data_IF_995540114753
#
_entry.id   IF_995540114753
#
_cell.length_a   1.000
_cell.length_b   1.000
_cell.length_c   1.000
_cell.angle_alpha   90.00
_cell.angle_beta   90.00
_cell.angle_gamma   90.00
#
_symmetry.space_group_name_H-M   'P 1'
#
loop_
_entity.id
_entity.type
_entity.pdbx_description
1 polymer ?
#
# COMPACT_ATOMS: atom_id res chain seq x y z
N UNK A 1 -11.53 -25.88 -9.76
CA UNK A 1 -11.57 -26.42 -8.13
C UNK A 1 -12.62 -24.83 -7.39
N UNK A 2 -13.61 -25.61 -7.29
CA UNK A 2 -14.58 -24.68 -6.56
C UNK A 2 -13.39 -23.90 -5.04
N UNK A 3 -13.10 -22.83 -4.71
CA UNK A 3 -12.45 -22.33 -3.21
C UNK A 3 -13.48 -22.48 -2.34
N UNK A 4 -13.51 -23.10 -1.31
CA UNK A 4 -14.29 -23.46 -0.23
C UNK A 4 -14.51 -21.75 0.14
N UNK A 5 -16.27 -21.47 -0.48
CA UNK A 5 -16.78 -20.38 0.43
C UNK A 5 -15.92 -19.55 1.27
N UNK A 6 -15.82 -20.55 2.83
CA UNK A 6 -15.79 -19.67 3.95
C UNK A 6 -14.68 -18.97 3.93
N UNK A 7 -13.13 -19.62 3.19
CA UNK A 7 -11.88 -18.99 3.61
C UNK A 7 -12.12 -17.49 2.93
N UNK A 8 -12.57 -17.83 1.53
CA UNK A 8 -12.60 -16.52 0.44
C UNK A 8 -13.51 -15.55 1.21
N UNK A 9 -14.54 -15.68 1.94
CA UNK A 9 -15.48 -14.30 2.54
C UNK A 9 -14.13 -13.73 3.04
N UNK A 10 -13.62 -14.67 4.33
CA UNK A 10 -12.97 -14.24 5.46
C UNK A 10 -12.07 -13.54 5.41
N UNK A 11 -11.18 -13.74 3.85
CA UNK A 11 -10.38 -12.91 3.75
C UNK A 11 -10.81 -11.84 2.74
N UNK A 12 -11.71 -11.61 2.25
CA UNK A 12 -12.34 -10.46 1.78
C UNK A 12 -12.69 -9.26 2.46
N UNK A 13 -13.62 -10.09 3.99
CA UNK A 13 -14.26 -9.07 4.87
C UNK A 13 -12.59 -8.20 5.92
N UNK A 14 -11.62 -9.48 5.75
CA UNK A 14 -10.62 -9.00 6.87
C UNK A 14 -9.94 -7.95 6.16
N UNK A 15 -9.79 -8.01 4.65
CA UNK A 15 -9.14 -6.71 3.82
C UNK A 15 -9.93 -5.63 3.19
N UNK A 16 -11.18 -5.36 3.62
CA UNK A 16 -11.84 -4.31 3.92
C UNK A 16 -12.13 -4.09 5.30
N UNK A 17 -12.05 -4.55 6.00
CA UNK A 17 -11.66 -4.14 7.36
C UNK A 17 -10.29 -3.33 7.65
N UNK A 18 -9.10 -3.94 7.14
CA UNK A 18 -7.90 -3.18 7.16
C UNK A 18 -8.00 -1.87 6.40
N UNK A 19 -8.34 -1.92 5.11
CA UNK A 19 -8.69 -0.95 4.09
C UNK A 19 -9.55 -0.22 4.75
N UNK A 20 -10.78 0.08 5.37
CA UNK A 20 -10.54 0.95 6.46
C UNK A 20 -9.78 1.21 7.36
N UNK A 21 -9.43 0.63 8.01
CA UNK A 21 -8.44 1.25 9.12
C UNK A 21 -7.36 2.00 8.40
N UNK A 22 -6.64 1.50 7.27
CA UNK A 22 -5.56 2.07 6.58
C UNK A 22 -6.13 4.13 6.24
N UNK A 23 -7.49 3.39 5.61
CA UNK A 23 -8.21 5.10 5.02
C UNK A 23 -8.07 6.01 5.78
N UNK A 24 -9.03 5.19 7.29
CA UNK A 24 -8.99 6.49 8.34
C UNK A 24 -7.92 7.09 9.23
N UNK A 25 -6.88 6.31 9.37
CA UNK A 25 -5.46 6.52 9.50
C UNK A 25 -4.99 8.01 8.69
N UNK A 26 -4.95 8.51 7.93
CA UNK A 26 -4.69 9.57 6.92
C UNK A 26 -4.43 10.99 8.11
N UNK A 27 -6.34 10.74 8.30
CA UNK A 27 -6.78 11.77 8.92
C UNK A 27 -5.52 12.03 10.39
N UNK A 28 -5.56 10.79 11.19
CA UNK A 28 -5.45 10.31 12.19
C UNK A 28 -3.61 10.87 12.38
N UNK A 29 -2.67 10.23 11.39
CA UNK A 29 -1.56 10.57 11.14
C UNK A 29 -1.06 12.35 10.86
N UNK A 30 -2.20 13.10 10.08
CA UNK A 30 -1.92 13.86 9.80
C UNK A 30 -2.19 15.06 10.86
N UNK A 31 -3.10 15.12 11.62
CA UNK A 31 -3.25 15.19 12.70
C UNK A 31 -1.94 15.09 13.75
N UNK A 32 -1.46 13.77 13.84
CA UNK A 32 -0.51 14.18 14.81
C UNK A 32 0.84 14.31 14.12
N UNK A 33 1.05 14.98 13.10
CA UNK A 33 2.72 15.16 12.41
C UNK A 33 2.64 17.05 12.85
N UNK A 34 1.57 17.53 13.54
CA UNK A 34 1.65 18.62 14.12
C UNK A 34 2.98 18.48 15.54
N UNK A 35 3.18 17.86 15.83
CA UNK A 35 3.57 17.15 17.10
C UNK A 35 5.17 16.45 16.97
N UNK A 36 5.02 15.64 15.97
CA UNK A 36 6.05 14.40 15.64
C UNK A 36 6.65 14.71 13.66
N UNK A 37 7.98 14.46 14.20
CA UNK A 37 8.58 14.47 12.59
C UNK A 37 7.76 13.20 11.69
N UNK A 38 7.89 13.65 10.60
CA UNK A 38 7.41 12.53 9.99
C UNK A 38 8.01 10.95 9.69
N UNK A 39 9.28 11.47 9.59
CA UNK A 39 10.51 10.18 9.90
C UNK A 39 10.39 9.18 11.14
N UNK A 40 10.46 10.03 12.20
CA UNK A 40 10.49 9.77 13.53
C UNK A 40 8.86 8.91 13.89
N UNK A 41 8.27 9.29 13.46
CA UNK A 41 6.59 8.84 13.75
C UNK A 41 7.04 7.65 12.84
N UNK A 42 7.27 7.44 11.27
CA UNK A 42 7.22 5.98 11.14
C UNK A 42 8.42 5.28 11.28
N UNK A 43 9.48 5.23 11.53
CA UNK A 43 10.72 4.58 13.01
C UNK A 43 9.99 3.96 13.97
N UNK A 44 9.01 5.18 14.60
CA UNK A 44 8.27 4.21 16.20
C UNK A 44 7.52 3.62 15.50
N UNK A 45 6.53 3.82 14.70
CA UNK A 45 5.41 2.72 14.28
C UNK A 45 5.88 1.75 13.77
N UNK A 46 7.16 1.37 12.97
CA UNK A 46 7.20 0.52 12.65
C UNK A 46 8.07 -0.51 13.52
N UNK A 47 9.02 0.19 14.34
CA UNK A 47 9.62 -0.43 15.46
C UNK A 47 8.90 -1.23 16.28
N UNK A 48 7.63 -0.54 16.83
CA UNK A 48 6.37 -1.30 17.25
C UNK A 48 5.58 -1.82 16.78
N UNK A 49 5.49 -1.97 15.71
CA UNK A 49 4.28 -3.16 15.12
C UNK A 49 5.49 -4.12 14.73
N UNK A 50 7.08 -4.10 14.47
CA UNK A 50 7.91 -5.03 14.74
C UNK A 50 7.82 -5.87 15.68
N UNK A 51 7.94 -4.96 17.10
CA UNK A 51 8.25 -5.59 18.44
C UNK A 51 6.70 -6.25 18.69
N UNK A 52 5.56 -6.19 18.28
CA UNK A 52 4.42 -6.25 18.28
C UNK A 52 4.46 -8.22 17.70
N UNK A 53 4.74 -8.24 16.02
CA UNK A 53 4.45 -9.33 15.31
C UNK A 53 6.30 -10.12 16.12
N UNK A 54 6.99 -9.33 16.22
CA UNK A 54 8.32 -10.03 16.94
C UNK A 54 7.74 -11.31 18.14
N UNK A 55 6.71 -10.57 18.89
CA UNK A 55 6.02 -11.46 20.25
C UNK A 55 5.37 -12.47 19.59
N UNK A 56 4.24 -12.43 18.70
CA UNK A 56 3.15 -12.98 18.32
C UNK A 56 4.09 -14.34 17.49
N UNK A 57 4.78 -14.12 16.77
CA UNK A 57 5.75 -15.21 16.02
C UNK A 57 7.27 -15.52 16.18
N UNK A 58 7.48 -15.26 17.62
CA UNK A 58 8.82 -15.40 18.10
C UNK A 58 9.43 -16.83 17.96
N UNK A 59 8.27 -17.79 17.74
CA UNK A 59 8.72 -19.38 17.28
C UNK A 59 9.42 -19.41 15.68
N UNK A 60 8.88 -18.45 15.15
CA UNK A 60 9.11 -18.71 13.89
C UNK A 60 10.58 -18.28 13.37
N UNK A 61 11.89 -17.40 14.38
CA UNK A 61 12.40 -16.64 13.93
C UNK A 61 13.87 -18.08 13.81
N UNK A 62 13.12 -18.72 14.83
CA UNK A 62 14.46 -20.46 14.66
C UNK A 62 14.99 -20.97 13.45
N UNK A 63 13.47 -20.85 12.36
CA UNK A 63 13.28 -21.44 11.34
C UNK A 63 13.71 -20.47 9.49
N UNK A 64 14.24 -18.95 10.37
CA UNK A 64 14.65 -17.73 9.38
C UNK A 64 15.67 -18.28 9.13
N UNK A 65 15.79 -18.65 6.99
CA UNK A 65 16.82 -19.09 6.61
C UNK A 65 17.50 -17.91 5.77
N UNK A 66 18.70 -17.92 5.46
CA UNK A 66 19.51 -16.13 4.58
C UNK A 66 18.15 -15.81 3.39
N UNK A 67 17.85 -16.84 2.35
CA UNK A 67 16.99 -16.41 1.61
C UNK A 67 16.12 -15.61 1.92
N UNK A 68 14.95 -16.27 2.84
CA UNK A 68 14.01 -15.10 3.23
C UNK A 68 13.78 -13.97 4.03
N UNK A 69 15.28 -14.07 4.49
CA UNK A 69 16.12 -12.56 5.13
C UNK A 69 15.98 -11.78 4.45
N UNK A 70 16.63 -12.16 3.16
CA UNK A 70 16.78 -11.13 1.75
C UNK A 70 15.83 -11.28 1.20
N UNK A 71 14.80 -11.75 1.11
CA UNK A 71 13.48 -11.64 0.69
C UNK A 71 12.86 -10.44 1.58
N UNK A 72 12.81 -10.71 2.89
CA UNK A 72 11.99 -9.38 3.98
C UNK A 72 12.54 -8.32 3.73
N UNK A 73 14.51 -8.28 3.59
CA UNK A 73 14.78 -6.89 3.52
C UNK A 73 14.77 -6.63 2.12
N UNK A 74 14.28 -7.06 0.99
CA UNK A 74 13.93 -6.40 -0.38
C UNK A 74 12.16 -5.84 -0.05
N UNK A 75 11.82 -6.88 0.50
CA UNK A 75 10.20 -5.60 0.22
C UNK A 75 9.95 -5.16 1.90
N UNK A 76 11.20 -4.96 2.67
CA UNK A 76 11.19 -4.13 3.66
C UNK A 76 11.57 -2.61 3.35
N UNK A 77 12.45 -2.64 2.34
CA UNK A 77 13.36 -1.51 2.03
C UNK A 77 11.74 -0.57 0.63
N UNK A 78 11.78 -1.10 0.27
CA UNK A 78 10.32 -1.35 -0.77
C UNK A 78 9.00 -0.26 0.45
N UNK A 79 8.78 -0.85 1.10
CA UNK A 79 7.72 -0.36 1.93
C UNK A 79 8.27 0.70 3.00
N UNK A 80 9.82 0.99 3.15
CA UNK A 80 9.98 1.90 3.85
C UNK A 80 9.85 3.49 2.93
N UNK A 81 10.56 2.75 1.75
CA UNK A 81 10.55 3.65 1.12
C UNK A 81 9.20 4.34 0.93
N UNK A 82 8.04 3.91 0.40
CA UNK A 82 6.79 3.77 0.59
C UNK A 82 6.14 4.51 1.83
N UNK A 83 6.54 4.46 2.99
CA UNK A 83 6.03 5.29 3.94
C UNK A 83 6.49 6.34 4.12
N UNK A 84 7.98 6.48 4.21
CA UNK A 84 8.67 7.86 4.29
C UNK A 84 8.15 8.90 3.37
N UNK A 85 8.16 8.64 1.65
CA UNK A 85 7.63 9.73 0.95
C UNK A 85 6.06 9.70 1.35
N UNK A 86 5.27 8.61 1.53
CA UNK A 86 3.71 9.05 2.19
C UNK A 86 3.71 10.23 3.40
N UNK A 87 4.13 9.40 4.27
CA UNK A 87 4.48 10.77 5.34
C UNK A 87 4.80 11.59 5.42
N UNK A 88 5.67 12.04 4.63
CA UNK A 88 6.59 13.32 4.23
C UNK A 88 5.29 13.99 3.74
N UNK A 89 5.20 13.82 2.48
CA UNK A 89 4.06 13.90 1.61
C UNK A 89 2.83 14.33 2.52
N UNK A 90 1.88 13.21 3.25
CA UNK A 90 1.10 13.47 4.03
C UNK A 90 0.88 15.05 4.64
N UNK A 91 2.38 15.52 4.85
CA UNK A 91 2.83 17.07 6.47
C UNK A 91 2.31 17.86 5.42
N UNK A 92 2.57 18.13 4.10
CA UNK A 92 2.10 19.00 2.65
C UNK A 92 1.26 19.11 2.44
N UNK A 93 0.06 17.79 2.18
CA UNK A 93 -1.30 17.94 1.10
C UNK A 93 -2.16 17.72 2.35
N UNK A 94 -3.24 17.09 1.43
CA UNK A 94 -4.49 16.78 2.50
C UNK A 94 -5.01 15.35 2.33
N UNK A 95 -5.19 14.27 3.86
CA UNK A 95 -5.21 13.67 4.08
C UNK A 95 -5.83 12.83 2.45
N UNK A 96 -7.06 13.42 2.03
CA UNK A 96 -7.82 12.56 0.96
C UNK A 96 -7.17 12.75 -0.90
N UNK A 97 -6.08 14.04 -0.86
CA UNK A 97 -5.25 13.88 -2.08
C UNK A 97 -4.16 12.92 -1.89
N UNK A 98 -3.67 12.75 -0.82
CA UNK A 98 -2.90 11.86 -0.33
C UNK A 98 -3.50 10.38 -0.77
N UNK A 99 -4.37 9.78 -0.13
CA UNK A 99 -4.89 8.77 -0.54
C UNK A 99 -5.31 8.33 -1.59
N UNK A 100 -5.82 8.88 -2.55
CA UNK A 100 -5.92 9.16 -3.95
C UNK A 100 -4.68 8.67 -5.18
N UNK A 101 -3.63 9.69 -4.29
CA UNK A 101 -2.34 9.54 -5.25
C UNK A 101 -1.57 8.38 -4.99
N UNK A 102 -1.43 7.92 -3.56
CA UNK A 102 -1.24 6.28 -2.94
C UNK A 102 -2.10 5.29 -3.82
N UNK A 103 -3.55 5.27 -4.05
CA UNK A 103 -4.27 4.51 -4.76
C UNK A 103 -4.03 4.06 -6.19
N UNK A 104 -3.14 4.82 -6.79
CA UNK A 104 -2.41 4.76 -8.25
C UNK A 104 -1.46 3.36 -7.96
N UNK A 105 -1.30 3.02 -6.85
CA UNK A 105 -0.06 1.93 -7.06
C UNK A 105 -0.98 0.63 -7.69
N UNK A 106 -2.43 0.22 -7.76
CA UNK A 106 -3.46 -0.63 -7.93
C UNK A 106 -3.20 0.02 -9.54
N UNK A 107 -2.82 0.70 -10.41
CA UNK A 107 -2.63 1.18 -11.60
C UNK A 107 -1.08 1.33 -12.13
N UNK A 108 -0.04 1.08 -10.87
CA UNK A 108 1.70 1.44 -11.49
C UNK A 108 1.81 -0.32 -11.30
N UNK A 109 1.45 -1.14 -10.36
CA UNK A 109 1.56 -2.80 -10.48
C UNK A 109 1.76 -3.07 -11.90
N UNK A 110 0.24 -3.23 -12.37
CA UNK A 110 0.18 -3.96 -13.55
C UNK A 110 1.24 -2.84 -14.99
N UNK A 111 1.67 -1.64 -14.59
CA UNK A 111 2.21 -1.14 -15.66
C UNK A 111 4.02 -1.84 -15.56
N UNK A 112 4.06 -1.96 -14.17
CA UNK A 112 5.64 -2.58 -14.01
C UNK A 112 5.84 -3.78 -14.28
N UNK A 113 4.09 -4.38 -14.07
CA UNK A 113 4.70 -6.34 -14.42
C UNK A 113 4.91 -6.12 -16.14
N UNK A 114 5.00 -5.35 -16.99
CA UNK A 114 5.69 -5.31 -18.27
C UNK A 114 6.97 -5.43 -18.49
N UNK A 115 7.76 -5.13 -17.24
CA UNK A 115 8.87 -5.08 -17.29
C UNK A 115 9.38 -6.53 -17.13
N UNK A 116 10.26 -7.65 -17.91
CA UNK A 116 10.32 -9.04 -17.89
C UNK A 116 10.67 -8.99 -15.91
N UNK A 117 12.09 -8.65 -15.86
CA UNK A 117 12.41 -8.53 -14.50
C UNK A 117 11.59 -7.98 -13.26
N UNK A 118 10.54 -7.38 -13.72
CA UNK A 118 9.55 -6.88 -12.43
C UNK A 118 8.57 -7.92 -12.57
N UNK A 119 8.09 -8.59 -13.56
CA UNK A 119 6.73 -9.54 -13.36
C UNK A 119 6.70 -10.54 -12.30
N UNK A 120 5.57 -10.54 -11.60
CA UNK A 120 5.31 -11.79 -10.68
C UNK A 120 5.18 -13.03 -11.41
N UNK A 121 5.31 -14.25 -10.93
CA UNK A 121 5.51 -15.59 -11.73
C UNK A 121 3.83 -15.64 -12.27
N UNK A 122 2.75 -15.36 -11.32
CA UNK A 122 1.82 -15.25 -11.23
C UNK A 122 1.15 -14.17 -12.28
N UNK A 123 1.70 -12.93 -12.68
CA UNK A 123 0.99 -11.90 -12.98
C UNK A 123 0.88 -11.78 -15.01
N UNK A 124 -0.41 -11.94 -15.34
CA UNK A 124 -0.39 -11.89 -16.74
C UNK A 124 -0.42 -10.46 -17.84
N UNK A 125 0.49 -10.22 -18.82
CA UNK A 125 0.50 -8.49 -19.08
C UNK A 125 -0.61 -7.82 -19.10
N UNK A 126 -0.59 -6.63 -18.93
CA UNK A 126 -1.67 -5.55 -19.01
C UNK A 126 -2.24 -5.77 -20.38
N UNK A 127 -3.93 -6.01 -20.10
CA UNK A 127 -4.08 -5.70 -21.43
C UNK A 127 -4.45 -4.11 -21.74
N UNK A 128 -5.16 -4.07 -23.02
CA UNK A 128 -5.82 -2.19 -23.47
C UNK A 128 -6.54 -1.76 -22.21
N UNK A 129 -7.58 -2.37 -21.16
CA UNK A 129 -8.18 -1.91 -20.34
C UNK A 129 -7.19 -1.45 -19.56
N UNK A 130 -5.93 -2.15 -18.66
CA UNK A 130 -4.76 -1.74 -18.12
C UNK A 130 -4.52 -0.23 -18.39
N UNK A 131 -3.91 -0.31 -20.14
CA UNK A 131 -3.63 1.21 -20.24
C UNK A 131 -4.33 2.26 -20.44
N UNK A 132 -5.58 2.06 -20.61
CA UNK A 132 -6.73 2.91 -20.33
C UNK A 132 -7.10 3.59 -18.85
N UNK A 133 -7.00 2.59 -18.14
CA UNK A 133 -7.14 3.13 -16.96
C UNK A 133 -6.16 3.73 -16.06
N UNK A 134 -4.93 3.65 -16.82
CA UNK A 134 -4.06 4.47 -16.51
C UNK A 134 -3.54 5.87 -16.57
N UNK A 135 -4.32 6.38 -18.02
CA UNK A 135 -4.59 7.60 -18.52
C UNK A 135 -5.80 8.05 -18.06
N UNK A 136 -6.79 7.01 -17.57
CA UNK A 136 -7.64 7.99 -16.87
C UNK A 136 -7.54 8.48 -15.33
N UNK A 137 -6.70 7.33 -14.51
CA UNK A 137 -6.29 7.58 -12.82
C UNK A 137 -5.62 8.88 -13.56
N UNK A 138 -4.25 8.96 -14.59
CA UNK A 138 -3.37 9.80 -14.75
C UNK A 138 -3.98 11.63 -14.82
N UNK A 139 -5.26 11.36 -15.57
CA UNK A 139 -6.29 12.30 -15.42
C UNK A 139 -6.51 12.79 -14.57
N UNK A 140 -6.97 12.09 -14.14
CA UNK A 140 -7.92 12.25 -12.50
C UNK A 140 -6.70 12.87 -11.48
N UNK A 141 -5.64 12.65 -11.45
CA UNK A 141 -4.58 13.09 -10.40
C UNK A 141 -4.13 14.55 -10.69
N UNK A 142 -3.74 14.63 -11.93
CA UNK A 142 -4.12 15.91 -12.76
C UNK A 142 -5.41 17.11 -12.04
N UNK A 143 -6.46 16.23 -12.66
CA UNK A 143 -7.39 17.28 -11.75
C UNK A 143 -7.60 17.25 -10.70
N UNK A 144 -7.06 16.38 -9.78
CA UNK A 144 -7.23 16.36 -8.30
C UNK A 144 -6.44 17.44 -7.63
N UNK A 145 -5.18 17.56 -8.37
CA UNK A 145 -4.25 18.16 -7.75
C UNK A 145 -3.76 19.42 -8.25
N UNK A 146 -4.75 19.56 -9.42
CA UNK A 146 -4.43 21.52 -9.53
C UNK A 146 -4.93 22.30 -8.67
N UNK A 147 -4.53 23.52 -8.98
CA UNK A 147 -4.77 24.51 -8.18
C UNK A 147 -6.04 25.33 -8.59
N UNK A 148 -7.11 26.02 -7.81
CA UNK A 148 -8.17 26.31 -8.69
C UNK A 148 -7.98 27.73 -9.19
N UNK A 149 -8.74 28.19 -9.73
CA UNK A 149 -8.19 29.31 -11.03
C UNK A 149 -7.29 29.20 -12.27
N UNK A 150 -6.71 28.15 -12.72
CA UNK A 150 -6.04 27.34 -13.51
C UNK A 150 -6.04 26.78 -14.66
N UNK A 151 -5.79 26.86 -15.73
CA UNK A 151 -6.02 25.83 -16.82
C UNK A 151 -5.54 24.53 -17.04
N UNK A 152 -5.84 23.98 -17.03
CA UNK A 152 -5.57 22.17 -17.02
C UNK A 152 -4.52 22.25 -18.45
N UNK A 153 -3.47 22.17 -18.15
CA UNK A 153 -2.43 21.87 -18.99
C UNK A 153 -1.30 20.86 -18.43
N UNK A 154 -0.40 20.60 -19.18
CA UNK A 154 0.71 19.64 -18.68
C UNK A 154 1.45 20.68 -17.69
N UNK A 155 1.52 22.47 -17.76
CA UNK A 155 2.40 22.79 -16.93
C UNK A 155 1.26 22.85 -15.79
N UNK A 156 0.26 22.43 -15.46
CA UNK A 156 -0.19 22.31 -13.93
C UNK A 156 0.45 20.77 -13.36
N UNK A 157 1.12 19.91 -13.79
CA UNK A 157 1.71 19.05 -13.35
C UNK A 157 3.41 20.14 -12.80
N UNK A 158 3.19 20.85 -13.59
CA UNK A 158 5.02 21.91 -12.63
C UNK A 158 4.48 22.35 -11.51
N UNK A 159 2.78 22.45 -11.14
CA UNK A 159 2.18 23.22 -10.14
C UNK A 159 2.38 22.41 -8.69
N UNK A 160 2.50 21.23 -8.90
CA UNK A 160 2.04 20.32 -8.28
C UNK A 160 2.95 20.60 -6.96
N UNK A 161 2.30 20.66 -5.85
CA UNK A 161 2.90 20.79 -4.12
C UNK A 161 3.97 19.50 -3.87
N UNK A 162 5.21 20.54 -3.37
CA UNK A 162 6.21 18.98 -3.04
C UNK A 162 5.03 17.74 -2.06
N UNK A 163 4.33 17.99 -1.37
CA UNK A 163 2.93 17.18 -0.92
C UNK A 163 2.86 15.94 -1.64
N UNK A 164 2.32 15.92 -2.59
CA UNK A 164 1.65 15.59 -3.55
C UNK A 164 2.61 15.10 -5.12
N UNK A 165 3.84 15.41 -5.04
CA UNK A 165 5.12 14.58 -5.42
C UNK A 165 5.71 13.78 -4.77
N UNK A 166 5.76 13.94 -3.08
CA UNK A 166 5.99 13.15 -2.53
C UNK A 166 5.41 11.99 -2.47
N UNK A 167 4.11 12.00 -2.23
CA UNK A 167 3.21 11.00 -2.46
C UNK A 167 3.39 10.55 -3.27
N UNK A 168 3.32 10.59 -4.90
CA UNK A 168 3.74 10.31 -6.17
C UNK A 168 4.90 8.58 -6.04
N UNK A 169 6.02 9.50 -5.24
CA UNK A 169 7.31 8.29 -5.37
C UNK A 169 6.84 7.33 -4.06
N UNK A 170 5.65 7.84 -3.07
CA UNK A 170 5.04 6.76 -1.95
C UNK A 170 4.05 5.70 -2.92
N UNK A 171 3.18 6.60 -3.76
CA UNK A 171 2.84 5.10 -4.61
C UNK A 171 4.24 4.18 -5.60
N UNK A 172 5.05 4.67 -5.84
CA UNK A 172 5.79 3.81 -6.73
C UNK A 172 6.86 3.62 -5.69
N UNK A 173 6.70 3.40 -4.47
CA UNK A 173 7.53 2.69 -3.55
C UNK A 173 6.14 1.30 -2.77
N UNK A 174 5.54 1.60 -2.66
CA UNK A 174 4.00 0.66 -2.82
C UNK A 174 4.30 -0.23 -3.41
N UNK A 175 4.28 0.25 -4.73
CA UNK A 175 4.19 -0.26 -6.18
C UNK A 175 5.10 -1.51 -6.38
N UNK A 176 6.48 -1.39 -6.30
CA UNK A 176 7.51 -2.00 -5.73
C UNK A 176 7.38 -2.91 -4.70
N UNK A 177 6.91 -2.37 -3.66
CA UNK A 177 6.51 -3.83 -2.17
C UNK A 177 5.53 -4.82 -2.99
N UNK A 178 4.71 -4.44 -3.32
CA UNK A 178 3.75 -5.30 -3.99
C UNK A 178 4.16 -6.16 -5.00
N UNK A 179 5.37 -5.81 -5.79
CA UNK A 179 5.94 -6.56 -6.89
C UNK A 179 6.69 -7.34 -6.05
N UNK A 180 6.98 -7.34 -5.13
CA UNK A 180 8.11 -7.72 -4.40
C UNK A 180 7.54 -9.11 -3.78
N UNK A 181 6.64 -8.97 -2.77
CA UNK A 181 5.95 -9.31 -2.05
C UNK A 181 5.40 -10.85 -3.09
N UNK A 182 4.68 -10.09 -3.76
CA UNK A 182 3.85 -11.25 -4.65
C UNK A 182 4.68 -12.24 -5.59
N UNK A 183 6.51 -11.93 -5.87
CA UNK A 183 7.42 -12.62 -5.92
C UNK A 183 7.63 -13.56 -5.06
N UNK A 184 7.92 -13.38 -3.57
CA UNK A 184 8.41 -14.30 -2.64
C UNK A 184 7.24 -15.33 -1.63
N UNK A 185 5.77 -14.21 -1.73
CA UNK A 185 5.33 -15.21 -0.86
C UNK A 185 4.76 -16.06 -1.03
N UNK A 186 4.17 -16.53 -2.49
CA UNK A 186 4.80 -18.57 -2.73
C UNK A 186 5.55 -19.42 -2.09
N UNK A 187 7.08 -18.57 -1.61
CA UNK A 187 7.92 -19.09 -2.19
C UNK A 187 7.96 -19.53 -0.29
N UNK A 188 7.76 -18.50 0.47
CA UNK A 188 7.91 -18.17 1.87
C UNK A 188 6.68 -18.27 3.04
N UNK A 189 6.57 -18.56 4.15
CA UNK A 189 5.92 -17.98 5.01
C UNK A 189 5.51 -17.05 5.35
N UNK A 190 4.32 -16.56 5.57
CA UNK A 190 3.56 -15.04 5.37
C UNK A 190 4.03 -14.60 6.33
N UNK A 191 4.41 -15.49 7.79
CA UNK A 191 4.57 -14.58 9.21
C UNK A 191 5.92 -14.51 8.89
N UNK A 192 6.83 -15.46 8.41
CA UNK A 192 8.62 -14.41 8.19
C UNK A 192 8.18 -13.06 7.06
N UNK A 193 7.77 -13.62 6.23
CA UNK A 193 7.50 -11.95 5.60
C UNK A 193 6.95 -10.82 6.00
N UNK A 194 6.00 -11.40 6.71
CA UNK A 194 5.21 -10.06 7.45
C UNK A 194 6.36 -9.50 8.48
N UNK A 195 6.89 -10.33 9.55
CA UNK A 195 7.80 -10.02 10.56
C UNK A 195 9.16 -9.10 9.78
N UNK A 196 9.70 -10.26 8.76
CA UNK A 196 11.06 -9.56 8.20
C UNK A 196 10.55 -8.23 7.24
N UNK A 197 9.87 -7.79 6.76
CA UNK A 197 9.45 -6.78 6.07
C UNK A 197 9.27 -5.56 6.87
N UNK A 198 8.66 -5.76 8.13
CA UNK A 198 8.46 -4.67 8.90
C UNK A 198 9.85 -4.12 9.51
N UNK A 199 10.63 -5.62 10.09
CA UNK A 199 11.68 -4.83 11.05
C UNK A 199 12.69 -4.20 10.21
N UNK A 200 13.06 -4.87 8.68
CA UNK A 200 13.68 -4.16 8.17
C UNK A 200 13.54 -2.79 7.46
N UNK A 201 12.03 -2.81 7.61
CA UNK A 201 11.55 -1.49 7.37
C UNK A 201 11.92 -0.52 7.89
N UNK A 202 11.51 -0.69 9.69
CA UNK A 202 12.05 -0.10 10.75
C UNK A 202 13.78 0.06 10.37
N UNK A 203 14.37 -0.96 10.50
CA UNK A 203 15.86 -0.51 10.13
C UNK A 203 16.15 0.41 9.25
N UNK A 204 15.76 0.42 7.64
CA UNK A 204 16.29 1.04 7.25
C UNK A 204 15.46 2.97 6.87
N UNK A 205 14.37 2.70 7.98
CA UNK A 205 13.90 4.15 8.59
C UNK A 205 15.42 4.29 9.54
N UNK A 206 15.10 3.92 10.69
CA UNK A 206 16.57 4.43 11.43
C UNK A 206 17.56 4.66 10.84
N UNK A 207 17.97 4.11 9.77
CA UNK A 207 19.31 4.64 9.38
C UNK A 207 19.12 5.51 8.21
N UNK A 208 18.05 5.82 7.42
CA UNK A 208 17.86 7.02 6.84
C UNK A 208 17.47 8.09 7.64
N UNK A 209 16.97 8.42 8.41
CA UNK A 209 16.66 9.20 9.83
C UNK A 209 17.59 10.78 9.68
N UNK A 210 19.24 9.93 10.35
CA UNK A 210 19.99 11.35 10.61
C UNK A 210 19.66 11.61 9.12
N UNK A 211 19.88 11.18 7.98
CA UNK A 211 20.38 12.05 6.85
C UNK A 211 19.23 13.06 6.39
N UNK A 212 18.07 12.96 6.32
CA UNK A 212 16.32 13.33 5.68
C UNK A 212 16.02 14.29 6.71
N UNK A 213 15.95 14.09 7.92
CA UNK A 213 15.56 14.64 9.08
C UNK A 213 15.87 15.12 10.40
N UNK A 214 15.84 16.27 11.20
CA UNK A 214 15.70 16.80 12.08
C UNK A 214 14.74 16.57 12.54
N UNK A 215 14.85 14.87 13.80
CA UNK A 215 13.66 14.64 14.62
C UNK A 215 13.45 15.26 15.33
N UNK A 216 12.07 15.60 15.74
CA UNK A 216 11.46 16.20 16.57
C UNK A 216 9.73 15.26 17.13
N UNK A 217 9.95 15.54 18.72
CA UNK A 217 8.79 14.54 19.41
C UNK A 217 8.10 15.63 20.57
N UNK A 218 6.97 16.30 20.06
CA UNK A 218 6.20 16.71 21.79
C UNK A 218 4.78 15.82 21.94
N UNK A 219 5.33 15.28 23.08
CA UNK A 219 4.41 14.10 23.29
C UNK A 219 2.69 14.18 23.57
N UNK A 220 2.24 14.53 23.26
CA UNK A 220 0.18 14.81 22.94
C UNK A 220 -0.68 13.61 23.24
N UNK A 221 -1.37 13.20 23.61
CA UNK A 221 -2.01 12.01 23.69
C UNK A 221 -2.90 11.58 21.83
N UNK A 222 -2.80 12.93 20.89
CA UNK A 222 -2.96 12.41 19.47
C UNK A 222 -1.92 11.74 19.00
N UNK A 223 -0.85 12.08 19.32
CA UNK A 223 0.77 11.16 18.84
C UNK A 223 0.83 9.77 19.48
N UNK A 224 0.16 9.68 20.90
CA UNK A 224 0.22 8.65 21.30
C UNK A 224 -0.79 7.70 20.79
N UNK A 225 -1.92 8.06 20.48
CA UNK A 225 -2.81 7.57 20.14
C UNK A 225 -2.70 6.95 18.72
N UNK A 226 -1.83 7.73 18.00
CA UNK A 226 -1.64 7.58 16.55
C UNK A 226 -0.69 6.52 16.24
N UNK A 227 0.46 6.51 17.10
CA UNK A 227 1.71 5.52 17.25
C UNK A 227 0.50 4.25 17.84
N UNK A 228 -0.25 4.34 18.63
CA UNK A 228 -0.50 2.85 18.97
C UNK A 228 -1.37 2.71 18.14
N UNK A 229 -2.46 3.05 17.22
CA UNK A 229 -3.41 2.33 16.04
C UNK A 229 -2.60 2.20 15.38
N UNK A 230 -1.87 3.11 15.23
CA UNK A 230 -1.08 2.86 13.34
C UNK A 230 0.02 1.70 13.44
N UNK A 231 0.83 1.32 14.54
CA UNK A 231 1.68 0.09 15.12
C UNK A 231 1.24 -1.26 15.09
N UNK A 232 -0.27 -0.85 15.85
CA UNK A 232 -1.17 -2.42 15.72
C UNK A 232 -1.84 -2.67 14.91
N UNK A 233 -3.13 -2.15 14.80
CA UNK A 233 -3.67 -1.57 13.51
C UNK A 233 -3.38 -1.72 12.23
N UNK A 234 -2.56 -0.52 11.93
CA UNK A 234 -2.88 -0.15 10.47
C UNK A 234 -1.48 -0.96 10.12
N UNK A 235 -0.18 -1.70 11.06
CA UNK A 235 0.93 -2.53 10.54
C UNK A 235 0.94 -3.39 11.04
N UNK A 236 1.36 -3.81 12.89
CA UNK A 236 1.56 -4.97 12.55
C UNK A 236 -0.19 -6.45 12.18
N UNK A 237 -0.75 -5.64 12.31
CA UNK A 237 -2.12 -6.29 12.08
C UNK A 237 -2.56 -6.57 10.38
N UNK A 238 -2.90 -5.18 10.00
CA UNK A 238 -2.79 -5.33 8.14
C UNK A 238 -1.82 -6.02 7.78
N UNK A 239 -0.31 -5.91 7.95
CA UNK A 239 0.44 -6.28 6.92
C UNK A 239 0.38 -8.03 7.46
N UNK A 240 0.31 -8.71 8.22
CA UNK A 240 -0.38 -9.95 8.50
C UNK A 240 -1.35 -10.79 7.94
N UNK A 241 -2.68 -9.81 7.77
CA UNK A 241 -4.17 -10.09 7.29
C UNK A 241 -3.83 -10.24 5.76
N UNK A 242 -2.96 -8.48 5.36
CA UNK A 242 -2.66 -8.69 3.70
C UNK A 242 -1.55 -9.94 3.34
N UNK A 243 -0.96 -10.61 3.91
CA UNK A 243 0.41 -11.53 3.31
C UNK A 243 -0.27 -12.74 3.63
N UNK A 244 -1.16 -12.94 4.49
CA UNK A 244 -2.16 -14.01 4.81
C UNK A 244 -3.22 -14.09 4.45
N UNK A 245 -4.01 -12.94 3.39
CA UNK A 245 -4.84 -13.05 2.02
C UNK A 245 -4.31 -12.98 0.84
N UNK A 246 -2.79 -12.36 0.34
CA UNK A 246 -2.67 -12.75 -0.78
C UNK A 246 -1.97 -14.30 -1.29
N UNK A 247 -1.96 -15.20 -0.34
CA UNK A 247 -2.02 -16.20 -0.16
C UNK A 247 -2.82 -17.13 -0.43
N UNK A 248 -4.00 -16.94 -0.11
CA UNK A 248 -5.56 -17.07 -0.47
C UNK A 248 -6.26 -16.58 -1.85
N UNK A 249 -6.17 -15.43 -2.32
CA UNK A 249 -7.02 -14.83 -3.13
C UNK A 249 -6.08 -14.33 -3.91
N UNK A 250 -6.48 -14.17 -5.42
CA UNK A 250 -6.02 -13.43 -6.47
C UNK A 250 -5.49 -12.11 -6.02
N UNK A 251 -4.60 -11.91 -6.74
CA UNK A 251 -3.86 -10.01 -6.52
C UNK A 251 -4.60 -8.93 -7.24
N UNK A 252 -5.91 -9.51 -8.02
CA UNK A 252 -7.00 -8.84 -8.87
C UNK A 252 -7.83 -8.50 -7.46
N UNK A 253 -8.78 -9.73 -6.77
CA UNK A 253 -9.04 -9.22 -6.01
C UNK A 253 -8.83 -8.54 -4.41
N UNK A 254 -7.74 -8.73 -4.35
CA UNK A 254 -6.74 -7.48 -3.60
C UNK A 254 -6.87 -6.50 -3.92
N UNK A 255 -6.08 -6.17 -4.84
CA UNK A 255 -5.96 -4.77 -5.59
C UNK A 255 -7.43 -4.15 -5.50
N UNK A 256 -8.76 -4.76 -6.47
CA UNK A 256 -9.86 -3.87 -5.85
C UNK A 256 -10.47 -3.68 -4.49
N UNK A 257 -9.73 -4.89 -3.73
CA UNK A 257 -10.45 -4.25 -2.46
C UNK A 257 -9.64 -2.80 -1.60
N UNK A 258 -8.18 -3.35 -2.36
CA UNK A 258 -7.54 -1.96 -1.45
C UNK A 258 -7.39 -0.59 -2.47
N UNK A 259 -8.18 -0.68 -3.67
CA UNK A 259 -8.62 0.28 -3.98
C UNK A 259 -9.90 1.14 -3.73
N UNK A 260 -10.38 1.05 -2.84
CA UNK A 260 -11.52 1.88 -1.45
C UNK A 260 -10.62 2.39 -0.19
N UNK A 261 -9.60 2.01 -0.20
CA UNK A 261 -8.79 3.07 0.78
C UNK A 261 -8.81 4.92 0.40
N UNK A 262 -8.87 4.73 -0.77
CA UNK A 262 -8.96 6.53 -0.92
C UNK A 262 -10.48 6.98 -0.93
N UNK A 263 -11.56 5.44 -1.10
CA UNK A 263 -12.80 6.42 -0.41
C UNK A 263 -13.14 6.49 1.04
N UNK A 264 -12.47 5.18 1.49
CA UNK A 264 -12.59 5.76 3.28
C UNK A 264 -11.83 6.52 3.97
N UNK A 265 -10.59 7.10 3.59
CA UNK A 265 -9.68 8.61 3.11
C UNK A 265 -10.34 9.56 3.18
N UNK A 266 -11.20 9.56 2.01
CA UNK A 266 -11.73 10.58 1.59
C UNK A 266 -13.23 10.94 2.79
N UNK A 267 -13.99 9.53 2.94
CA UNK A 267 -14.62 10.08 3.91
C UNK A 267 -14.50 10.03 5.59
N UNK A 268 -13.55 9.48 5.67
CA UNK A 268 -12.60 9.99 7.21
C UNK A 268 -12.89 11.77 7.19
N UNK A 269 -11.97 11.96 6.16
CA UNK A 269 -11.35 13.55 6.10
C UNK A 269 -12.78 14.50 6.14
N UNK A 270 -13.57 13.93 5.02
CA UNK A 270 -15.12 14.79 5.33
C UNK A 270 -15.75 14.70 6.22
N UNK A 271 -15.70 13.88 6.91
CA UNK A 271 -16.67 13.62 8.36
C UNK A 271 -16.02 14.01 9.86
N UNK A 272 -14.69 14.18 9.88
CA UNK A 272 -13.58 14.41 10.97
C UNK A 272 -13.31 16.04 10.69
N UNK A 273 -13.28 16.53 9.57
CA UNK A 273 -11.93 17.42 9.30
C UNK A 273 -12.86 18.68 8.50
N UNK A 274 -14.12 18.03 7.87
CA UNK A 274 -15.25 18.62 7.22
C UNK A 274 -14.71 19.07 5.88
N UNK A 275 -13.38 18.41 5.23
CA UNK A 275 -13.05 19.01 4.19
C UNK A 275 -13.64 17.55 2.83
N UNK A 276 -14.24 18.36 2.49
CA UNK A 276 -15.00 17.77 1.00
C UNK A 276 -14.18 17.98 -0.36
N UNK A 277 -14.42 16.95 -1.21
CA UNK A 277 -13.94 17.54 -2.72
C UNK A 277 -14.74 18.12 -3.37
N UNK A 278 -14.83 18.94 -4.19
CA UNK A 278 -15.84 19.98 -4.87
C UNK A 278 -15.20 19.74 -6.28
N UNK A 279 -16.13 20.26 -7.21
CA UNK A 279 -15.94 20.79 -8.39
C UNK A 279 -14.85 19.51 -8.60
N UNK A 280 -13.59 20.52 -9.71
CA UNK A 280 -13.04 20.10 -10.54
C UNK A 280 -12.13 18.76 -9.54
N UNK A 281 -12.02 18.82 -8.24
CA UNK A 281 -11.24 17.98 -7.59
C UNK A 281 -11.72 16.34 -7.25
N UNK A 282 -13.41 16.56 -6.92
CA UNK A 282 -14.62 15.28 -7.21
C UNK A 282 -14.22 15.05 -8.50
N UNK A 283 -14.42 15.50 -9.57
CA UNK A 283 -14.36 15.49 -10.78
C UNK A 283 -12.57 14.28 -10.83
N UNK A 284 -11.82 14.95 -10.68
CA UNK A 284 -10.60 14.28 -10.58
C UNK A 284 -10.21 12.88 -9.63
N UNK A 285 -11.03 12.99 -8.35
CA UNK A 285 -10.99 11.41 -7.32
C UNK A 285 -11.99 10.53 -7.96
N UNK A 286 -12.95 11.18 -8.70
CA UNK A 286 -13.97 10.06 -9.73
C UNK A 286 -13.31 9.39 -10.79
N UNK A 287 -12.80 10.39 -11.69
CA UNK A 287 -11.70 9.69 -12.90
C UNK A 287 -10.28 8.74 -12.20
N UNK A 288 -9.71 9.27 -11.13
CA UNK A 288 -8.74 8.06 -10.67
C UNK A 288 -9.63 6.99 -10.06
N UNK A 289 -11.09 6.79 -9.44
CA UNK A 289 -11.46 6.13 -9.24
C UNK A 289 -11.63 4.56 -10.49
N UNK A 290 -12.55 5.76 -11.28
CA UNK A 290 -12.47 4.83 -12.55
C UNK A 290 -11.48 3.99 -13.80
N UNK A 291 -10.51 4.76 -13.08
CA UNK A 291 -9.50 4.21 -13.66
C UNK A 291 -8.58 3.19 -13.17
N UNK A 292 -8.85 3.05 -11.56
CA UNK A 292 -8.94 2.03 -10.90
C UNK A 292 -9.95 0.95 -11.52
N UNK A 293 -10.88 0.79 -11.36
CA UNK A 293 -11.80 0.20 -11.55
C UNK A 293 -11.65 -0.41 -13.19
N UNK A 294 -11.14 0.45 -14.34
CA UNK A 294 -11.23 -0.24 -15.55
C UNK A 294 -9.91 -0.67 -15.64
N UNK A 295 -8.77 -0.58 -14.59
CA UNK A 295 -7.63 -1.88 -14.87
C UNK A 295 -8.10 -3.07 -14.00
N UNK A 296 -8.93 -2.93 -13.24
CA UNK A 296 -9.23 -4.64 -12.38
C UNK A 296 -10.54 -5.10 -13.25
N UNK A 297 -11.60 -4.77 -13.77
CA UNK A 297 -12.94 -5.31 -14.45
C UNK A 297 -12.74 -6.43 -15.29
N UNK A 298 -11.29 -6.38 -16.13
CA UNK A 298 -11.31 -7.34 -17.07
C UNK A 298 -9.56 -7.59 -16.72
N UNK A 299 -9.27 -7.99 -15.74
CA UNK A 299 -8.09 -8.77 -15.05
C UNK A 299 -8.28 -10.03 -15.84
N UNK A 300 -7.05 -10.67 -16.19
CA UNK A 300 -7.26 -12.25 -17.23
C UNK A 300 -7.42 -13.11 -15.74
N UNK A 301 -8.45 -14.40 -16.43
CA UNK A 301 -8.59 -15.31 -15.13
C UNK A 301 -6.90 -15.96 -15.14
N UNK A 302 -6.74 -16.05 -14.10
CA UNK A 302 -5.68 -16.66 -13.15
C UNK A 302 -5.01 -17.89 -14.00
N UNK A 303 -4.01 -17.97 -14.38
CA UNK A 303 -3.51 -19.15 -14.88
C UNK A 303 -3.24 -20.24 -14.15
N UNK A 304 -3.39 -21.30 -13.41
CA UNK A 304 -2.98 -22.72 -12.46
C UNK A 304 -1.20 -22.77 -12.56
N UNK A 305 -0.78 -22.36 -11.63
CA UNK A 305 0.78 -22.93 -11.89
C UNK A 305 1.37 -24.13 -12.09
N UNK A 306 1.91 -24.51 -13.11
CA UNK A 306 2.54 -25.78 -13.87
C UNK A 306 2.80 -26.46 -13.18
N UNK A 307 3.84 -26.28 -11.17
CA UNK A 307 3.57 -27.13 -10.06
C UNK A 307 2.62 -27.96 -9.48
N UNK A 308 1.24 -27.56 -9.70
CA UNK A 308 0.35 -28.59 -9.14
C UNK A 308 -0.47 -29.52 -10.19
N UNK A 309 -0.01 -29.54 -11.51
CA UNK A 309 -0.67 -30.35 -12.52
C UNK A 309 0.77 -31.69 -12.58
N UNK A 310 1.54 -31.49 -11.85
CA UNK A 310 2.84 -32.22 -11.96
C UNK A 310 2.67 -33.14 -10.88
N UNK A 311 2.39 -32.64 -9.36
CA UNK A 311 1.60 -33.46 -8.28
C UNK A 311 0.44 -34.38 -8.40
N UNK A 312 -0.51 -33.70 -9.54
CA UNK A 312 -1.39 -34.56 -9.56
C UNK A 312 -1.69 -36.08 -10.63
N UNK A 313 -0.77 -35.93 -11.03
CA UNK A 313 0.04 -37.13 -12.32
C UNK A 313 0.45 -38.17 -11.65
N UNK A 314 1.21 -37.93 -10.34
CA UNK A 314 1.89 -38.50 -9.72
C UNK A 314 1.56 -39.58 -8.61
N UNK A 315 0.12 -39.10 -8.43
CA UNK A 315 -0.94 -39.35 -7.34
C UNK A 315 -2.13 -40.66 -8.40
N UNK A 316 -2.00 -40.77 -9.10
CA UNK A 316 -2.50 -41.86 -10.17
C UNK A 316 -1.70 -43.10 -11.00
N UNK A 317 -0.37 -43.22 -10.47
CA UNK A 317 0.90 -44.27 -11.08
C UNK A 317 1.02 -44.64 -9.45
#
# INVERSE_FOLDING_TARGET
MRYSHPHSLRAHLLLVSIVFVWGSTFVLVKNALADISPLLFNLIRMTLGFLCLAIVYHRHFRRMRLPVIAAGAIVGLCLAAGYQFQTAGLRLTTPSKSAFITGMVVVIVPMLAVIPGLRPPSAALPRWNAWLGAVTAFIGIVLLTAHAGHAVSFAAFRQMNLGDLLTCFCALGFAFQVIALAHFSPRFPFEQLAILQIGFGALFMAVSLPFFEHPYVHWTPTVLAALGITAILATALAFTVLSWAQSILPATHTALILALEPVFAWLTSFLILGQGLHGRALAGALLVLAGIALTEIVAPPVQPSHSQSTSMQMRDL
#
